data_IF_722281942118
#
_entry.id   IF_722281942118
#
_cell.length_a   1.000
_cell.length_b   1.000
_cell.length_c   1.000
_cell.angle_alpha   90.00
_cell.angle_beta   90.00
_cell.angle_gamma   90.00
#
_symmetry.space_group_name_H-M   'P 1'
#
loop_
_entity.id
_entity.type
_entity.pdbx_description
1 polymer ?
#
# COMPACT_ATOMS: atom_id res chain seq x y z
N UNK A 1 33.80 -28.55 -3.47
CA UNK A 1 35.10 -27.97 -2.38
C UNK A 1 33.58 -27.59 -1.05
N UNK A 2 33.74 -28.42 0.15
CA UNK A 2 32.59 -27.84 1.15
C UNK A 2 32.43 -26.07 0.90
N UNK A 3 31.47 -25.69 1.36
CA UNK A 3 31.24 -24.12 1.41
C UNK A 3 31.46 -24.00 2.59
N UNK A 4 32.73 -23.21 2.71
CA UNK A 4 32.56 -22.24 3.97
C UNK A 4 31.99 -21.74 4.83
N UNK A 5 31.46 -21.82 5.75
CA UNK A 5 30.19 -21.50 6.63
C UNK A 5 30.44 -20.18 6.50
N UNK A 6 29.34 -19.18 6.71
CA UNK A 6 29.50 -17.79 6.45
C UNK A 6 29.65 -17.08 7.56
N UNK A 7 30.05 -16.35 8.14
CA UNK A 7 30.10 -15.51 9.92
C UNK A 7 29.19 -15.19 10.00
N UNK A 8 28.61 -15.89 11.07
CA UNK A 8 27.23 -16.00 11.89
C UNK A 8 26.99 -14.13 11.95
N UNK A 9 27.68 -13.60 12.26
CA UNK A 9 27.33 -11.85 12.04
C UNK A 9 27.13 -11.38 11.02
N UNK A 10 27.59 -11.53 9.63
CA UNK A 10 27.34 -11.27 8.43
C UNK A 10 26.33 -12.31 8.14
N UNK A 11 25.35 -13.11 8.34
CA UNK A 11 24.30 -13.84 8.11
C UNK A 11 23.34 -12.93 8.80
N UNK A 12 23.47 -12.54 9.79
CA UNK A 12 22.93 -12.31 10.98
C UNK A 12 22.50 -10.76 10.25
N UNK A 13 23.31 -9.87 9.89
CA UNK A 13 23.28 -8.90 9.21
C UNK A 13 22.59 -8.40 8.29
N UNK A 14 22.83 -9.75 6.91
CA UNK A 14 22.24 -9.76 5.90
C UNK A 14 20.72 -9.86 5.91
N UNK A 15 20.31 -11.33 7.16
CA UNK A 15 19.15 -11.44 7.23
C UNK A 15 18.02 -10.68 7.55
N UNK A 16 18.47 -9.85 8.59
CA UNK A 16 17.81 -9.16 9.27
C UNK A 16 17.67 -7.69 8.71
N UNK A 17 18.61 -7.02 7.66
CA UNK A 17 18.47 -5.81 7.37
C UNK A 17 17.29 -6.02 6.04
N UNK A 18 17.38 -6.92 5.55
CA UNK A 18 16.46 -7.79 4.57
C UNK A 18 15.27 -8.02 5.02
N UNK A 19 15.02 -8.31 6.36
CA UNK A 19 13.99 -8.91 6.71
C UNK A 19 13.37 -10.33 5.93
N UNK A 20 14.08 -10.96 5.34
CA UNK A 20 13.97 -12.47 4.58
C UNK A 20 12.76 -11.53 3.44
N UNK A 21 13.40 -10.94 2.87
CA UNK A 21 12.64 -10.45 1.72
C UNK A 21 13.57 -10.84 0.19
N UNK A 22 13.99 -11.00 -0.81
CA UNK A 22 14.41 -10.96 -2.12
C UNK A 22 14.84 -10.01 -2.39
N UNK A 23 15.70 -9.26 -2.62
CA UNK A 23 16.36 -7.70 -2.99
C UNK A 23 15.43 -7.78 -5.03
N UNK A 24 15.52 -8.89 -5.81
CA UNK A 24 15.03 -9.09 -6.88
C UNK A 24 13.55 -9.31 -6.82
N UNK A 25 13.05 -9.98 -6.57
CA UNK A 25 11.80 -9.84 -6.09
C UNK A 25 10.86 -8.62 -5.86
N UNK A 26 11.54 -8.10 -5.33
CA UNK A 26 11.32 -6.30 -4.71
C UNK A 26 11.79 -5.28 -6.13
N UNK A 27 13.00 -5.46 -6.92
CA UNK A 27 13.25 -4.79 -7.54
C UNK A 27 12.74 -5.25 -8.99
N UNK A 28 12.19 -5.78 -9.41
CA UNK A 28 11.39 -6.32 -10.36
C UNK A 28 9.80 -6.12 -10.62
N UNK A 29 9.41 -6.56 -8.88
CA UNK A 29 7.99 -6.75 -9.07
C UNK A 29 7.05 -5.95 -7.93
N UNK A 30 8.29 -5.01 -7.05
CA UNK A 30 7.78 -4.42 -5.20
C UNK A 30 7.18 -5.50 -4.58
N UNK A 31 7.69 -6.45 -4.73
CA UNK A 31 6.96 -7.91 -3.75
C UNK A 31 7.83 -8.01 -2.81
N UNK A 32 7.32 -7.34 -1.57
CA UNK A 32 7.91 -7.32 0.09
C UNK A 32 7.32 -8.31 0.68
N UNK A 33 6.61 -9.32 0.05
CA UNK A 33 6.32 -10.77 0.25
C UNK A 33 7.93 -11.41 1.49
N UNK A 34 7.84 -12.17 2.29
CA UNK A 34 8.67 -12.79 3.03
C UNK A 34 9.21 -14.43 2.11
N UNK A 35 9.88 -14.46 2.17
CA UNK A 35 10.79 -15.61 1.01
C UNK A 35 11.53 -16.73 1.88
N UNK A 36 11.48 -17.90 1.44
CA UNK A 36 12.22 -19.29 1.76
C UNK A 36 13.78 -18.50 0.68
N UNK A 37 14.76 -18.54 1.19
CA UNK A 37 15.49 -18.29 0.34
C UNK A 37 17.08 -18.21 1.10
N UNK A 38 18.57 -17.87 0.31
CA UNK A 38 19.56 -18.51 1.05
C UNK A 38 20.60 -16.79 0.50
N UNK A 39 21.89 -16.81 1.24
CA UNK A 39 22.72 -15.63 1.14
C UNK A 39 23.49 -15.97 -0.04
N UNK A 40 23.27 -15.62 -0.74
CA UNK A 40 24.25 -15.09 -2.40
C UNK A 40 25.62 -14.47 -2.18
N UNK A 41 26.64 -14.68 -2.62
CA UNK A 41 27.65 -14.20 -2.86
C UNK A 41 28.07 -13.79 -3.99
N UNK A 42 27.72 -12.34 -4.13
CA UNK A 42 27.63 -11.81 -5.95
C UNK A 42 28.91 -12.04 -6.98
N UNK A 43 29.75 -11.73 -6.04
CA UNK A 43 30.89 -12.14 -7.25
C UNK A 43 31.04 -13.40 -7.43
N UNK A 44 30.37 -14.41 -6.70
CA UNK A 44 30.63 -16.13 -7.25
C UNK A 44 31.58 -16.55 -6.46
N UNK A 45 32.34 -15.43 -5.36
CA UNK A 45 33.76 -16.23 -4.69
C UNK A 45 33.24 -16.33 -2.77
N UNK A 46 33.09 -17.67 -2.52
CA UNK A 46 32.13 -18.35 -1.50
C UNK A 46 33.51 -17.73 -0.20
N UNK A 47 34.29 -17.12 -0.42
CA UNK A 47 35.23 -16.61 0.78
C UNK A 47 35.30 -15.25 0.94
N UNK A 48 34.69 -14.40 0.04
CA UNK A 48 34.07 -12.91 0.42
C UNK A 48 33.25 -12.66 1.08
N UNK A 49 33.19 -12.25 2.23
CA UNK A 49 32.34 -12.11 3.00
C UNK A 49 31.47 -10.99 3.67
N UNK A 50 32.50 -10.23 2.34
CA UNK A 50 32.07 -8.50 2.77
C UNK A 50 29.99 -8.51 2.70
N UNK A 51 30.28 -7.37 3.47
CA UNK A 51 28.08 -7.15 3.66
C UNK A 51 28.01 -6.71 2.13
N UNK A 52 28.49 -6.14 1.52
CA UNK A 52 28.50 -5.20 0.08
C UNK A 52 28.19 -6.53 -0.82
N UNK A 53 29.03 -7.73 -0.45
CA UNK A 53 29.06 -8.64 -1.72
C UNK A 53 28.33 -9.74 -1.36
N UNK A 54 27.14 -9.44 -0.30
CA UNK A 54 26.58 -10.39 0.10
C UNK A 54 24.68 -10.09 -0.44
N UNK A 55 24.17 -10.87 -0.55
CA UNK A 55 22.61 -10.28 -0.75
C UNK A 55 21.42 -11.82 -0.54
N UNK A 56 20.74 -11.49 0.70
CA UNK A 56 19.48 -12.42 0.32
C UNK A 56 18.81 -12.79 -0.31
N UNK A 57 18.36 -13.78 -1.26
CA UNK A 57 17.49 -14.06 -2.47
C UNK A 57 16.76 -15.18 -1.84
N UNK A 58 15.62 -15.44 -2.48
CA UNK A 58 14.68 -16.63 -2.68
C UNK A 58 15.29 -17.66 -3.56
N UNK A 59 14.98 -18.94 -3.44
CA UNK A 59 15.26 -19.80 -4.37
C UNK A 59 15.55 -19.86 -6.09
N UNK A 60 14.54 -19.29 -6.56
CA UNK A 60 14.30 -19.27 -7.71
C UNK A 60 14.91 -18.15 -8.19
N UNK A 61 15.31 -16.99 -8.05
CA UNK A 61 16.17 -15.93 -7.95
C UNK A 61 17.71 -16.65 -7.59
N UNK A 62 17.82 -16.90 -6.54
CA UNK A 62 19.22 -17.25 -6.38
C UNK A 62 20.06 -18.43 -7.46
N UNK A 63 18.96 -19.30 -7.84
CA UNK A 63 19.57 -20.25 -9.16
C UNK A 63 19.52 -19.54 -10.18
N UNK A 64 18.72 -18.23 -10.63
CA UNK A 64 18.55 -17.90 -11.69
C UNK A 64 19.59 -17.22 -12.16
N UNK A 65 20.40 -16.71 -10.83
CA UNK A 65 21.65 -15.81 -10.44
C UNK A 65 22.81 -16.23 -10.83
N UNK A 66 22.80 -17.76 -9.79
CA UNK A 66 24.00 -18.57 -9.78
C UNK A 66 24.34 -19.40 -11.30
N UNK A 67 23.05 -19.71 -11.77
CA UNK A 67 23.05 -20.26 -13.40
C UNK A 67 23.82 -18.90 -14.52
N UNK A 68 23.69 -19.57 -15.39
CA UNK A 68 24.27 -19.15 -17.13
C UNK A 68 23.60 -19.04 -17.94
N UNK A 69 22.33 -18.39 -18.30
CA UNK A 69 21.81 -18.78 -19.76
C UNK A 69 22.41 -18.13 -21.18
N UNK A 70 22.29 -18.71 -21.98
CA UNK A 70 22.93 -18.00 -22.87
C UNK A 70 21.16 -18.05 -24.16
N UNK A 71 20.07 -17.64 -23.62
CA UNK A 71 19.07 -17.55 -24.06
C UNK A 71 18.40 -15.81 -23.74
N UNK A 72 18.57 -15.98 -22.57
CA UNK A 72 18.14 -14.32 -21.98
C UNK A 72 19.16 -13.70 -21.49
N UNK A 73 19.27 -12.68 -21.17
CA UNK A 73 20.16 -11.66 -20.48
C UNK A 73 20.02 -12.17 -18.61
N UNK A 74 21.33 -12.22 -18.41
CA UNK A 74 21.84 -12.62 -17.11
C UNK A 74 21.79 -11.67 -16.46
N UNK A 75 20.88 -11.79 -14.66
CA UNK A 75 21.14 -10.91 -13.86
C UNK A 75 22.47 -10.34 -13.52
N UNK A 76 22.98 -9.44 -13.47
CA UNK A 76 24.31 -8.56 -13.08
C UNK A 76 23.98 -8.44 -11.72
N UNK A 77 25.91 -8.47 -11.26
CA UNK A 77 25.95 -7.97 -9.99
C UNK A 77 25.24 -6.39 -9.54
N UNK A 78 25.69 -5.79 -11.19
CA UNK A 78 24.94 -4.22 -10.80
C UNK A 78 23.73 -4.12 -10.32
N UNK A 79 22.89 -4.89 -11.07
CA UNK A 79 21.40 -5.01 -10.61
C UNK A 79 21.03 -5.47 -9.37
N UNK A 80 21.71 -6.70 -8.93
CA UNK A 80 21.67 -7.42 -7.83
C UNK A 80 21.77 -6.10 -6.78
N UNK A 81 22.68 -5.47 -6.78
CA UNK A 81 23.03 -4.57 -5.71
C UNK A 81 22.32 -3.18 -5.44
N UNK A 82 22.16 -2.72 -6.97
CA UNK A 82 20.81 -1.79 -7.20
C UNK A 82 19.49 -1.53 -6.28
N UNK A 83 18.99 -3.05 -6.54
CA UNK A 83 17.79 -3.43 -6.06
C UNK A 83 17.75 -3.98 -4.22
N UNK A 84 18.96 -3.97 -3.94
CA UNK A 84 19.21 -4.58 -2.81
C UNK A 84 19.19 -3.23 -1.86
N UNK A 85 20.17 -2.37 -2.51
CA UNK A 85 20.30 -1.09 -1.38
C UNK A 85 18.79 -0.06 -1.91
N UNK A 86 17.60 -0.39 -2.73
CA UNK A 86 16.35 0.21 -2.73
C UNK A 86 15.70 -0.59 -1.76
N UNK A 87 15.82 -1.83 -1.62
CA UNK A 87 14.86 -2.38 -0.31
C UNK A 87 14.77 -2.15 0.62
N UNK A 88 16.37 -2.45 1.27
CA UNK A 88 17.08 -1.43 2.53
C UNK A 88 16.72 -0.27 2.77
N UNK A 89 17.31 0.29 2.23
CA UNK A 89 16.73 2.36 2.04
C UNK A 89 15.04 1.96 2.49
N UNK A 90 14.11 1.39 1.73
CA UNK A 90 12.82 0.98 1.48
C UNK A 90 12.44 0.45 2.84
N UNK A 91 12.71 -0.70 3.38
CA UNK A 91 12.51 -1.49 4.17
C UNK A 91 12.56 -0.23 5.71
N UNK A 92 14.04 0.46 5.62
CA UNK A 92 14.26 1.15 6.72
C UNK A 92 13.39 2.34 7.07
N UNK A 93 12.94 3.18 5.89
CA UNK A 93 12.28 4.06 6.05
C UNK A 93 10.41 3.63 6.33
N UNK A 94 10.28 2.59 5.69
CA UNK A 94 8.73 2.05 6.24
C UNK A 94 8.95 1.65 7.79
N UNK A 95 9.98 1.09 8.60
CA UNK A 95 10.32 0.61 10.02
C UNK A 95 10.54 1.95 10.65
N UNK A 96 11.39 2.97 10.22
CA UNK A 96 11.47 4.00 10.87
C UNK A 96 11.00 5.25 11.14
N UNK A 97 9.79 4.89 10.64
CA UNK A 97 8.86 5.86 10.40
C UNK A 97 8.06 5.96 12.09
N UNK A 98 8.28 7.03 12.57
CA UNK A 98 8.01 7.44 14.01
C UNK A 98 6.88 7.75 13.68
N UNK A 99 5.86 6.59 14.05
CA UNK A 99 4.33 6.89 14.04
C UNK A 99 3.91 7.44 15.61
N UNK A 100 3.85 8.56 15.28
CA UNK A 100 3.44 9.41 16.50
C UNK A 100 1.76 9.52 16.04
N UNK A 101 1.11 8.62 17.30
CA UNK A 101 -0.39 8.39 17.50
C UNK A 101 -1.24 10.01 17.74
N UNK A 102 -1.61 10.59 16.06
CA UNK A 102 -2.03 11.66 16.68
C UNK A 102 -1.38 12.77 16.20
N UNK A 103 -0.42 12.86 15.51
CA UNK A 103 0.33 13.65 14.37
C UNK A 103 0.77 12.53 12.67
N UNK A 104 -0.49 12.75 12.10
CA UNK A 104 -0.38 12.27 10.73
C UNK A 104 0.44 13.41 10.04
N UNK A 105 2.29 13.19 10.13
CA UNK A 105 3.30 13.48 8.92
C UNK A 105 2.59 13.61 6.82
N UNK A 106 1.51 14.23 6.54
CA UNK A 106 0.77 14.46 5.60
C UNK A 106 1.60 15.01 4.95
N UNK A 107 2.00 14.56 3.36
CA UNK A 107 2.59 14.80 2.69
C UNK A 107 1.76 16.02 2.35
N UNK A 108 2.39 17.83 2.76
CA UNK A 108 2.30 19.12 2.43
C UNK A 108 0.91 19.14 1.22
N UNK A 109 0.94 18.74 0.72
CA UNK A 109 0.20 18.75 -0.66
C UNK A 109 -0.37 17.16 -1.14
N UNK A 110 -1.10 17.02 -0.31
CA UNK A 110 -1.60 15.66 -1.12
C UNK A 110 -2.80 15.83 -1.58
N UNK A 111 -2.96 15.88 -3.01
CA UNK A 111 -4.01 16.73 -3.94
C UNK A 111 -5.66 16.24 -3.63
N UNK A 112 -6.04 15.32 -2.61
CA UNK A 112 -7.06 14.48 -2.50
C UNK A 112 -7.79 14.71 -1.06
N UNK A 113 -7.30 14.81 -0.25
CA UNK A 113 -6.81 14.71 1.40
C UNK A 113 -7.97 16.32 1.29
N UNK A 114 -8.64 15.66 2.91
CA UNK A 114 -9.81 17.01 3.17
C UNK A 114 -11.20 16.34 3.13
N UNK A 115 -12.31 17.66 3.28
CA UNK A 115 -13.73 17.29 3.27
C UNK A 115 -14.19 17.62 1.29
N UNK A 116 -14.93 17.04 1.24
CA UNK A 116 -15.97 16.50 -0.06
C UNK A 116 -17.44 16.36 0.12
N UNK A 117 -18.00 17.41 -0.44
CA UNK A 117 -19.73 17.33 -0.21
C UNK A 117 -20.26 16.81 -2.01
N UNK A 118 -20.98 16.22 -1.11
CA UNK A 118 -22.23 15.33 -2.44
C UNK A 118 -22.69 16.70 -3.21
N UNK A 119 -22.47 16.81 -4.40
CA UNK A 119 -23.95 17.95 -5.39
C UNK A 119 -24.92 17.22 -6.18
N UNK A 120 -25.91 18.12 -6.33
CA UNK A 120 -26.87 17.72 -7.12
C UNK A 120 -27.86 17.41 -6.65
N UNK A 121 -28.02 17.05 -5.26
CA UNK A 121 -29.05 16.49 -4.43
C UNK A 121 -29.56 17.39 -3.59
N UNK A 122 -31.14 17.77 -3.67
CA UNK A 122 -31.30 18.86 -2.64
C UNK A 122 -31.93 18.23 -1.10
N UNK A 123 -32.63 16.68 -1.22
CA UNK A 123 -33.32 16.27 -0.28
C UNK A 123 -32.29 15.24 0.25
N UNK A 124 -30.95 14.93 0.26
CA UNK A 124 -30.13 13.78 0.78
C UNK A 124 -28.42 14.32 0.42
N UNK A 125 -27.97 14.96 1.68
CA UNK A 125 -26.82 15.09 1.98
C UNK A 125 -26.16 14.25 2.12
N UNK A 126 -24.40 14.63 1.47
CA UNK A 126 -23.69 13.70 2.31
C UNK A 126 -22.12 14.73 2.41
N UNK A 127 -21.45 14.00 3.29
CA UNK A 127 -20.46 14.64 2.94
C UNK A 127 -19.16 13.38 3.47
N UNK A 128 -17.78 13.67 2.54
CA UNK A 128 -16.99 12.44 3.22
C UNK A 128 -15.35 13.36 3.13
N UNK A 129 -14.86 12.69 4.14
CA UNK A 129 -13.37 13.24 4.06
C UNK A 129 -12.64 12.35 4.25
N UNK A 130 -11.51 12.47 3.28
CA UNK A 130 -9.92 11.72 3.55
C UNK A 130 -9.09 12.22 3.94
N UNK A 131 -8.81 11.48 4.82
CA UNK A 131 -7.14 11.41 6.00
C UNK A 131 -6.51 10.47 5.13
N UNK A 132 -5.50 10.93 4.72
CA UNK A 132 -4.07 10.60 4.52
C UNK A 132 -3.96 9.54 5.68
N UNK A 133 -3.23 8.44 5.54
CA UNK A 133 -2.29 7.26 6.58
C UNK A 133 -1.26 6.89 5.77
N UNK A 134 -0.66 6.18 6.31
CA UNK A 134 0.55 6.36 5.95
C UNK A 134 0.59 5.08 4.94
N UNK A 135 1.63 4.99 3.93
CA UNK A 135 1.53 4.17 2.47
C UNK A 135 2.12 3.07 3.12
N UNK A 136 1.03 1.72 2.59
CA UNK A 136 1.23 0.41 2.77
C UNK A 136 3.37 0.61 2.49
N UNK A 137 3.29 -0.89 2.91
CA UNK A 137 4.82 -1.46 2.91
C UNK A 137 5.16 -1.85 1.07
N UNK A 138 4.05 -1.85 0.19
CA UNK A 138 4.60 -2.13 -0.94
C UNK A 138 4.19 -0.35 -1.72
N UNK A 139 4.67 0.49 -1.07
CA UNK A 139 4.19 2.20 -1.74
C UNK A 139 2.61 2.56 -1.84
N UNK A 140 1.62 1.62 -1.56
CA UNK A 140 0.19 2.52 -2.12
C UNK A 140 0.08 3.19 -0.96
N UNK A 141 -0.66 3.97 -1.71
CA UNK A 141 -1.61 5.48 -0.79
C UNK A 141 -2.50 4.83 -0.10
N UNK A 142 -2.79 5.32 1.16
CA UNK A 142 -3.72 5.09 2.16
C UNK A 142 -4.80 6.63 2.42
N UNK A 143 -6.00 6.16 2.87
CA UNK A 143 -6.40 6.85 3.08
C UNK A 143 -7.60 6.36 4.43
N UNK A 144 -7.99 7.08 5.00
CA UNK A 144 -8.96 6.80 6.07
C UNK A 144 -10.29 7.39 5.65
N UNK A 145 -11.50 6.82 5.12
CA UNK A 145 -12.23 7.97 4.80
C UNK A 145 -13.29 7.43 5.46
N UNK A 146 -14.25 8.60 6.15
CA UNK A 146 -14.93 8.85 6.93
C UNK A 146 -16.09 9.85 6.36
N UNK A 147 -17.32 9.91 6.39
CA UNK A 147 -18.64 10.42 6.30
C UNK A 147 -19.62 10.22 6.86
N UNK A 148 -20.63 11.31 6.49
CA UNK A 148 -22.05 11.36 6.85
C UNK A 148 -23.11 11.69 5.71
N UNK A 149 -23.87 11.00 5.45
CA UNK A 149 -25.07 11.39 5.00
C UNK A 149 -26.55 11.38 5.39
N UNK A 150 -27.07 11.68 4.95
CA UNK A 150 -28.85 12.38 5.06
C UNK A 150 -29.68 12.31 4.13
N UNK A 151 -30.75 11.46 4.47
CA UNK A 151 -32.04 10.84 3.50
C UNK A 151 -33.00 11.88 3.77
N UNK A 152 -33.72 12.64 3.44
CA UNK A 152 -35.12 12.91 3.82
C UNK A 152 -35.14 13.90 4.52
N UNK A 153 -34.12 15.07 4.53
CA UNK A 153 -34.21 15.63 5.53
C UNK A 153 -35.46 16.73 5.44
N UNK A 154 -36.25 16.42 4.72
CA UNK A 154 -37.61 17.75 4.98
C UNK A 154 -38.90 16.62 5.28
N UNK A 155 -38.95 15.40 5.85
CA UNK A 155 -39.85 14.72 6.35
C UNK A 155 -40.08 14.77 7.40
N UNK A 156 -41.57 14.35 7.71
CA UNK A 156 -42.08 15.09 9.18
C UNK A 156 -41.54 14.01 10.82
N UNK A 157 -40.97 12.83 10.35
CA UNK A 157 -39.65 12.64 11.60
C UNK A 157 -38.53 13.01 11.44
N UNK A 158 -37.97 13.20 10.80
CA UNK A 158 -36.92 13.68 10.33
C UNK A 158 -35.70 12.87 9.16
N UNK A 159 -34.80 12.74 8.93
CA UNK A 159 -33.72 12.65 7.76
C UNK A 159 -33.68 11.16 8.64
N UNK A 160 -33.00 10.17 8.29
CA UNK A 160 -32.15 8.82 8.10
C UNK A 160 -30.55 9.50 8.78
N UNK A 161 -30.17 9.20 9.30
CA UNK A 161 -28.58 9.45 9.24
C UNK A 161 -27.85 7.97 9.09
N UNK A 162 -26.56 8.58 8.09
CA UNK A 162 -25.67 6.95 7.93
C UNK A 162 -24.39 7.66 8.44
N UNK A 163 -23.68 6.81 8.48
CA UNK A 163 -21.77 6.90 8.92
C UNK A 163 -20.97 5.94 8.04
N UNK A 164 -19.90 6.52 7.64
CA UNK A 164 -19.26 5.56 7.01
C UNK A 164 -17.88 5.74 7.20
N UNK A 165 -16.75 4.91 7.20
CA UNK A 165 -15.49 4.85 7.93
C UNK A 165 -15.10 3.40 7.32
N UNK A 166 -13.89 3.65 6.33
CA UNK A 166 -13.35 2.41 6.17
C UNK A 166 -11.73 2.97 5.74
N UNK A 167 -10.87 1.80 5.13
CA UNK A 167 -9.51 2.33 4.94
C UNK A 167 -9.52 1.93 3.74
N UNK A 168 -9.16 3.28 2.64
CA UNK A 168 -8.85 2.86 1.18
C UNK A 168 -8.01 3.21 0.42
N UNK A 169 -7.10 2.07 -0.84
CA UNK A 169 -6.20 2.57 -1.19
C UNK A 169 -6.07 2.67 -2.57
N UNK A 170 -4.91 3.52 -2.76
CA UNK A 170 -4.62 3.84 -4.09
C UNK A 170 -3.39 3.49 -4.99
N UNK A 171 -3.55 3.02 -6.45
CA UNK A 171 -2.23 2.43 -6.77
C UNK A 171 -1.72 3.88 -7.64
N UNK A 172 -0.35 3.84 -7.76
CA UNK A 172 0.46 4.66 -8.43
C UNK A 172 -0.15 4.98 -10.29
N UNK A 173 -0.51 6.55 -10.24
CA UNK A 173 -1.29 6.37 -11.62
C UNK A 173 -2.86 6.24 -11.56
N UNK A 174 -3.41 5.51 -10.67
CA UNK A 174 -4.69 5.65 -10.72
C UNK A 174 -5.24 6.99 -10.11
N UNK A 175 -6.48 7.03 -10.49
CA UNK A 175 -6.98 7.96 -9.75
C UNK A 175 -8.79 7.19 -9.43
N UNK A 176 -8.36 6.78 -8.65
CA UNK A 176 -9.59 5.62 -8.00
C UNK A 176 -9.13 4.98 -6.13
N UNK A 177 -10.07 5.09 -5.70
CA UNK A 177 -9.60 4.56 -4.65
C UNK A 177 -10.64 3.63 -4.06
N UNK A 178 -10.52 2.44 -3.87
CA UNK A 178 -10.99 1.35 -3.45
C UNK A 178 -10.54 0.65 -1.82
N UNK A 179 -11.80 0.08 -1.31
CA UNK A 179 -11.74 -0.46 -0.03
C UNK A 179 -10.55 -1.21 0.59
N UNK A 180 -9.73 -1.32 1.07
CA UNK A 180 -8.53 -2.06 1.60
C UNK A 180 -9.24 -3.28 1.97
N UNK A 181 -9.04 -4.56 1.52
CA UNK A 181 -9.36 -5.66 2.13
C UNK A 181 -8.91 -5.97 3.43
N UNK A 182 -10.10 -5.32 4.26
CA UNK A 182 -9.73 -6.13 5.93
C UNK A 182 -10.08 -7.35 5.94
N UNK A 183 -8.60 -8.15 6.58
CA UNK A 183 -8.94 -9.00 7.15
C UNK A 183 -9.10 -9.28 7.99
N UNK A 184 -9.71 -8.33 9.20
CA UNK A 184 -10.33 -8.17 10.69
C UNK A 184 -11.90 -7.96 10.54
N UNK A 185 -12.23 -9.35 10.90
CA UNK A 185 -13.86 -9.15 11.32
C UNK A 185 -14.83 -8.83 10.37
N UNK A 186 -15.34 -9.87 9.56
CA UNK A 186 -17.14 -10.14 9.52
C UNK A 186 -17.43 -9.16 8.91
N UNK A 187 -17.86 -9.67 7.14
CA UNK A 187 -18.42 -8.85 6.23
C UNK A 187 -18.10 -7.92 5.45
N UNK A 188 -17.31 -8.23 4.78
CA UNK A 188 -16.98 -6.81 3.86
C UNK A 188 -18.65 -6.35 2.93
N UNK A 189 -19.25 -5.99 3.89
CA UNK A 189 -20.45 -4.64 3.41
C UNK A 189 -19.95 -3.06 2.65
N UNK A 190 -18.85 -2.91 3.09
CA UNK A 190 -18.48 -1.62 2.34
C UNK A 190 -17.91 -1.56 1.69
N UNK A 191 -18.53 -1.29 0.07
CA UNK A 191 -18.21 -1.70 -1.23
C UNK A 191 -18.05 -0.33 -1.83
N UNK A 192 -17.68 1.07 -1.19
CA UNK A 192 -17.87 2.36 -1.46
C UNK A 192 -16.36 2.69 -2.67
N UNK A 193 -16.15 2.62 -3.63
CA UNK A 193 -15.13 3.48 -4.26
C UNK A 193 -15.26 5.13 -4.99
N UNK A 194 -13.97 5.65 -4.46
CA UNK A 194 -14.39 6.94 -5.52
C UNK A 194 -13.56 6.67 -6.38
N UNK A 195 -14.04 7.70 -7.50
CA UNK A 195 -13.62 8.13 -8.80
C UNK A 195 -13.83 9.44 -8.72
N UNK A 196 -11.88 9.66 -9.29
CA UNK A 196 -11.65 11.10 -9.25
C UNK A 196 -11.86 11.46 -10.58
N UNK A 197 -12.18 12.41 -10.89
CA UNK A 197 -12.09 13.15 -12.12
C UNK A 197 -11.32 14.46 -12.37
N UNK A 198 -11.03 14.64 -11.21
CA UNK A 198 -10.04 15.67 -11.17
C UNK A 198 -9.61 16.29 -9.79
N UNK A 199 -9.06 16.97 -9.19
CA UNK A 199 -8.51 17.01 -7.73
C UNK A 199 -9.66 17.51 -6.85
N UNK A 200 -10.27 18.24 -7.66
CA UNK A 200 -12.01 19.04 -7.23
C UNK A 200 -13.43 18.23 -7.12
N UNK A 201 -12.76 17.15 -8.31
CA UNK A 201 -14.41 16.77 -8.29
C UNK A 201 -14.18 14.74 -8.29
N UNK A 202 -15.35 14.20 -7.91
CA UNK A 202 -15.18 13.02 -7.67
C UNK A 202 -16.51 12.33 -8.00
N UNK A 203 -17.09 11.27 -8.30
CA UNK A 203 -17.72 10.18 -8.52
C UNK A 203 -17.82 9.20 -7.11
N UNK A 204 -18.51 9.35 -5.94
CA UNK A 204 -18.79 8.05 -5.57
C UNK A 204 -19.83 6.84 -5.68
N UNK A 205 -19.20 5.91 -6.21
CA UNK A 205 -19.85 4.60 -6.39
C UNK A 205 -20.47 3.77 -5.19
N UNK A 206 -21.65 3.65 -4.71
CA UNK A 206 -21.87 2.97 -3.55
C UNK A 206 -22.51 1.30 -3.76
N UNK A 207 -21.81 0.42 -3.76
CA UNK A 207 -21.84 -0.88 -4.66
C UNK A 207 -22.68 -1.45 -2.69
N UNK A 208 -22.74 -1.37 -1.34
CA UNK A 208 -22.69 -1.70 -0.07
C UNK A 208 -24.29 -2.15 -0.57
N UNK A 209 -25.00 -3.22 0.34
CA UNK A 209 -26.22 -3.79 0.18
C UNK A 209 -27.03 -2.40 0.85
N UNK A 210 -28.71 -2.64 0.52
CA UNK A 210 -29.69 -1.97 1.20
C UNK A 210 -29.49 -2.04 2.78
N UNK A 211 -29.55 -0.37 2.79
CA UNK A 211 -29.55 -0.42 4.54
C UNK A 211 -28.26 -0.72 5.36
N UNK A 212 -27.13 -0.50 4.63
CA UNK A 212 -25.80 -1.04 5.06
C UNK A 212 -25.45 0.33 5.83
N UNK A 213 -26.31 1.88 5.52
CA UNK A 213 -25.91 3.18 6.62
C UNK A 213 -27.11 2.91 6.55
N UNK A 214 -28.00 2.19 7.15
CA UNK A 214 -29.38 2.87 7.68
C UNK A 214 -30.78 3.29 6.45
N UNK A 215 -31.89 3.27 7.01
CA UNK A 215 -32.38 2.69 5.87
C UNK A 215 -33.24 3.88 4.67
N UNK A 216 -32.52 3.64 3.43
CA UNK A 216 -32.42 4.42 2.32
C UNK A 216 -31.24 5.49 2.36
N UNK A 217 -30.08 5.47 3.45
CA UNK A 217 -28.96 6.12 2.96
C UNK A 217 -28.17 6.04 2.27
N UNK A 218 -27.61 6.54 1.75
CA UNK A 218 -26.59 5.96 0.30
C UNK A 218 -25.45 7.31 0.47
N UNK A 219 -24.31 6.85 0.11
CA UNK A 219 -22.83 7.78 0.22
C UNK A 219 -22.88 7.68 -1.84
N UNK A 220 -23.85 7.15 -2.56
CA UNK A 220 -23.62 7.59 -4.03
C UNK A 220 -24.06 9.19 -4.67
N UNK A 221 -23.12 9.35 -5.32
CA UNK A 221 -23.30 10.59 -6.33
C UNK A 221 -21.96 11.06 -6.52
N UNK A 222 -22.19 12.75 -6.86
CA UNK A 222 -21.11 13.31 -7.06
C UNK A 222 -20.59 14.27 -6.26
N UNK A 223 -19.72 14.23 -5.89
CA UNK A 223 -18.67 15.24 -4.63
C UNK A 223 -17.56 16.13 -5.73
N UNK A 224 -17.57 17.35 -4.63
CA UNK A 224 -16.73 18.29 -4.88
C UNK A 224 -16.45 19.03 -3.63
N UNK A 225 -14.46 19.02 -3.26
CA UNK A 225 -13.75 19.39 -2.56
C UNK A 225 -14.13 20.54 -1.77
N UNK A 226 -14.35 20.64 -1.08
CA UNK A 226 -13.98 22.29 0.14
C UNK A 226 -12.92 22.30 -0.13
N UNK A 227 -13.09 24.06 -0.68
CA UNK A 227 -11.65 24.67 -0.54
C UNK A 227 -11.43 25.18 0.61
#
# INVERSE_FOLDING_TARGET
>A
MARKPLPKNAETDVIVTSRRRCCICFGLNRDTGIKGGQIAHLDKNNSNHAISNLAFLCFDHHDEYDSISSQRKNLTIGEVKKFRDELYTTINKAFTQQVHFGEITTPPSDPYAGSWIRIGSINNSAEITLTPLPDTIDGLVQYYVSGQALWGAHREYGPNMGFLGYVGIKAEGEERIYPSKSWAYGEDNCRIILDFADINEAIVRDKSPTGTYGANVSFDGSYRRER
#
